data_IF_606582259418
#
_entry.id   IF_606582259418
#
_cell.length_a   1.000
_cell.length_b   1.000
_cell.length_c   1.000
_cell.angle_alpha   90.00
_cell.angle_beta   90.00
_cell.angle_gamma   90.00
#
_symmetry.space_group_name_H-M   'P 1'
#
loop_
_entity.id
_entity.type
_entity.pdbx_description
1 polymer ?
#
# COMPACT_ATOMS: atom_id res chain seq x y z
N UNK A 1 8.20 -18.16 -8.91
CA UNK A 1 7.67 -17.98 -7.41
C UNK A 1 8.38 -16.18 -7.49
N UNK A 2 9.57 -15.89 -7.91
CA UNK A 2 10.20 -14.30 -7.94
C UNK A 2 9.10 -13.35 -8.61
N UNK A 3 8.59 -13.47 -9.78
CA UNK A 3 7.46 -12.45 -10.12
C UNK A 3 6.17 -12.07 -8.76
N UNK A 4 5.79 -13.57 -8.12
CA UNK A 4 4.63 -12.94 -7.10
C UNK A 4 5.41 -12.32 -6.13
N UNK A 5 6.52 -12.45 -5.90
CA UNK A 5 7.23 -11.46 -4.60
C UNK A 5 7.06 -10.34 -4.91
N UNK A 6 7.59 -10.05 -6.13
CA UNK A 6 7.65 -8.64 -6.57
C UNK A 6 6.13 -7.88 -6.92
N UNK A 7 5.15 -8.47 -7.43
CA UNK A 7 3.96 -8.29 -7.54
C UNK A 7 3.09 -7.33 -6.05
N UNK A 8 3.76 -8.49 -5.10
CA UNK A 8 3.15 -8.04 -3.61
C UNK A 8 3.91 -6.45 -3.35
N UNK A 9 5.55 -6.49 -3.80
CA UNK A 9 5.90 -5.45 -3.25
C UNK A 9 4.74 -3.99 -4.46
N UNK A 10 4.80 -4.38 -5.30
CA UNK A 10 4.62 -3.53 -5.99
C UNK A 10 2.73 -2.72 -5.91
N UNK A 11 1.75 -4.26 -5.01
CA UNK A 11 0.57 -3.93 -4.67
C UNK A 11 0.99 -2.84 -3.11
N UNK A 12 1.72 -3.37 -2.69
CA UNK A 12 1.80 -2.79 -1.24
C UNK A 12 2.37 -0.80 -1.75
N UNK A 13 3.19 -1.09 -2.88
CA UNK A 13 3.35 0.22 -2.93
C UNK A 13 2.65 1.14 -3.47
N UNK A 14 1.83 0.59 -4.06
CA UNK A 14 0.60 0.97 -5.10
C UNK A 14 -0.34 1.78 -4.30
N UNK A 15 -0.40 0.89 -2.75
CA UNK A 15 -1.46 1.67 -1.76
C UNK A 15 -1.15 2.75 -1.22
N UNK A 16 0.38 3.03 -1.27
CA UNK A 16 0.87 4.20 -0.59
C UNK A 16 1.94 5.15 -1.95
N UNK A 17 1.25 6.05 -2.46
CA UNK A 17 1.52 6.86 -3.77
C UNK A 17 2.40 8.22 -3.59
N UNK A 18 2.09 8.28 -1.93
CA UNK A 18 2.88 9.39 -1.78
C UNK A 18 4.22 9.27 -0.72
N UNK A 19 4.16 8.13 -0.24
CA UNK A 19 5.46 8.02 0.16
C UNK A 19 6.74 7.54 -0.64
N UNK A 20 8.13 8.30 -0.29
CA UNK A 20 9.12 8.11 -1.21
C UNK A 20 9.38 6.04 -0.55
N UNK A 21 10.39 5.90 -1.71
CA UNK A 21 10.86 4.21 -1.49
C UNK A 21 10.81 3.60 -0.52
N UNK A 22 9.38 2.67 0.28
CA UNK A 22 9.85 2.08 1.35
C UNK A 22 10.54 0.86 1.06
N UNK A 23 11.22 0.94 0.23
CA UNK A 23 11.80 -0.54 -0.08
C UNK A 23 13.45 -0.45 0.38
N UNK A 24 14.02 -1.30 1.10
CA UNK A 24 15.74 -1.45 1.35
C UNK A 24 16.44 -1.25 0.17
N UNK A 25 15.66 -1.23 -1.21
CA UNK A 25 16.63 -1.28 -2.66
C UNK A 25 16.31 -2.05 -3.50
N UNK A 26 16.97 -2.27 -4.75
CA UNK A 26 16.52 -3.33 -5.59
C UNK A 26 17.48 -4.72 -5.67
N UNK A 27 17.38 -5.62 -4.99
CA UNK A 27 18.53 -6.28 -4.36
C UNK A 27 18.41 -6.59 -3.04
N UNK A 28 17.63 -5.92 -2.08
CA UNK A 28 17.17 -6.86 -0.97
C UNK A 28 16.71 -8.16 -0.47
N UNK A 29 17.35 -9.11 0.48
CA UNK A 29 16.80 -10.44 0.44
C UNK A 29 14.92 -10.69 0.51
N UNK A 30 14.32 -11.03 -0.29
CA UNK A 30 12.76 -10.99 -0.17
C UNK A 30 12.46 -12.24 0.61
N UNK A 31 13.37 -12.56 1.38
CA UNK A 31 13.19 -14.18 2.09
C UNK A 31 11.86 -14.24 3.09
N UNK A 32 11.21 -12.78 3.70
CA UNK A 32 10.35 -12.23 4.16
C UNK A 32 8.81 -12.07 3.79
N UNK A 33 8.98 -12.65 2.45
CA UNK A 33 7.91 -12.41 1.62
C UNK A 33 7.38 -14.05 1.23
N UNK A 34 6.52 -14.71 2.42
CA UNK A 34 6.21 -15.71 1.83
C UNK A 34 4.76 -16.09 1.01
N UNK A 35 5.09 -17.20 -0.18
CA UNK A 35 4.17 -16.99 -0.85
C UNK A 35 3.25 -18.74 -0.59
N UNK A 36 2.61 -19.06 -0.19
CA UNK A 36 2.06 -20.62 -0.45
C UNK A 36 0.40 -21.00 -0.78
N UNK A 37 0.49 -22.03 -1.76
CA UNK A 37 -0.74 -22.16 -1.72
C UNK A 37 -2.05 -22.58 -0.97
N UNK A 38 -3.19 -22.49 -0.95
CA UNK A 38 -4.40 -22.22 0.39
C UNK A 38 -5.13 -23.48 -0.54
N UNK A 39 -5.62 -24.51 0.01
CA UNK A 39 -6.91 -25.74 0.14
C UNK A 39 -7.93 -25.46 -1.36
N UNK A 40 -7.99 -24.08 -1.57
CA UNK A 40 -9.18 -23.54 -2.49
C UNK A 40 -8.19 -23.54 -4.02
N UNK A 41 -7.02 -23.56 -3.80
CA UNK A 41 -6.03 -22.94 -5.01
C UNK A 41 -5.90 -21.65 -5.34
N UNK A 42 -6.30 -20.92 -4.06
CA UNK A 42 -6.18 -19.25 -4.01
C UNK A 42 -4.39 -18.78 -3.44
N UNK A 43 -4.00 -18.22 -3.75
CA UNK A 43 -2.29 -18.14 -3.49
C UNK A 43 -2.66 -17.14 -2.04
N UNK A 44 -2.10 -17.66 -0.79
CA UNK A 44 -2.08 -16.41 0.07
C UNK A 44 0.04 -16.17 0.46
N UNK A 45 -0.23 -14.69 0.85
CA UNK A 45 0.88 -14.15 1.03
C UNK A 45 0.95 -13.96 2.62
N UNK A 46 2.43 -14.16 3.54
CA UNK A 46 2.38 -14.23 4.83
C UNK A 46 4.04 -13.17 5.02
N UNK A 47 3.32 -11.88 5.51
CA UNK A 47 4.85 -10.69 5.16
C UNK A 47 5.22 -11.09 6.75
N UNK A 48 6.57 -11.23 6.92
CA UNK A 48 7.13 -10.85 8.12
C UNK A 48 8.11 -10.38 8.11
N UNK A 49 8.88 -9.65 9.09
CA UNK A 49 9.76 -8.51 9.36
C UNK A 49 9.40 -7.34 8.94
N UNK A 50 10.63 -6.76 7.76
CA UNK A 50 10.10 -5.53 7.31
C UNK A 50 9.37 -5.12 6.38
N UNK A 51 9.08 -6.21 5.25
CA UNK A 51 7.44 -5.98 4.56
C UNK A 51 6.26 -5.46 5.09
N UNK A 52 6.15 -5.96 6.62
CA UNK A 52 4.86 -5.94 7.42
C UNK A 52 4.89 -5.10 8.18
N UNK A 53 6.21 -4.33 8.16
CA UNK A 53 6.41 -3.12 8.76
C UNK A 53 5.58 -2.17 7.81
N UNK A 54 6.09 -1.85 6.50
CA UNK A 54 6.18 -1.40 5.75
C UNK A 54 4.39 -1.62 5.27
N UNK A 55 3.47 -2.66 5.39
CA UNK A 55 1.88 -2.61 5.28
C UNK A 55 1.65 -2.46 6.48
N UNK A 56 2.05 -2.39 7.35
CA UNK A 56 1.80 -1.46 8.58
C UNK A 56 1.23 -0.17 8.62
N UNK A 57 2.15 0.74 7.72
CA UNK A 57 2.59 1.91 7.79
C UNK A 57 1.43 2.73 6.47
N UNK A 58 1.85 1.73 5.46
CA UNK A 58 0.61 1.87 4.47
C UNK A 58 -1.07 2.05 4.20
N UNK A 59 -1.52 0.87 5.10
CA UNK A 59 -2.43 0.32 5.73
C UNK A 59 -2.81 1.31 6.55
N UNK A 60 -2.25 2.02 7.68
CA UNK A 60 -3.01 3.03 8.35
C UNK A 60 -3.40 4.04 7.74
N UNK A 61 -2.78 4.73 6.57
CA UNK A 61 -2.99 5.94 6.02
C UNK A 61 -4.61 6.30 4.81
N UNK A 62 -4.70 5.08 4.47
CA UNK A 62 -6.08 4.95 3.48
C UNK A 62 -7.17 5.26 4.46
N UNK A 63 -7.39 4.81 5.45
CA UNK A 63 -8.18 5.41 6.72
C UNK A 63 -8.58 6.86 7.13
N UNK A 64 -8.58 7.78 5.80
CA UNK A 64 -9.01 8.89 6.27
C UNK A 64 -9.23 9.48 4.88
N UNK A 65 -10.92 9.16 3.86
CA UNK A 65 -11.05 10.01 3.31
C UNK A 65 -13.02 10.18 3.52
N UNK A 66 -13.23 10.47 4.72
CA UNK A 66 -14.55 11.47 5.19
C UNK A 66 -13.96 12.49 4.29
N UNK A 67 -14.91 12.61 2.97
CA UNK A 67 -15.11 14.34 2.63
C UNK A 67 -16.13 14.48 3.67
N UNK A 68 -16.02 15.82 3.58
CA UNK A 68 -16.97 17.39 3.54
C UNK A 68 -15.99 18.23 3.24
N UNK A 69 -16.23 19.20 2.22
CA UNK A 69 -17.61 19.99 2.47
C UNK A 69 -17.83 20.66 1.08
N UNK A 70 -19.13 20.17 0.37
CA UNK A 70 -19.63 20.63 -1.06
C UNK A 70 -18.92 22.28 -1.17
N UNK A 71 -18.32 23.00 -2.12
CA UNK A 71 -18.15 24.17 -2.52
C UNK A 71 -19.87 25.26 -2.36
N UNK A 72 -19.64 26.00 -1.03
CA UNK A 72 -20.41 27.44 -0.75
C UNK A 72 -19.67 28.43 -1.76
N UNK A 73 -19.75 28.95 -2.94
CA UNK A 73 -19.33 30.29 -3.49
C UNK A 73 -20.32 31.20 -2.50
N UNK A 74 -19.46 32.27 -1.39
CA UNK A 74 -19.73 33.47 -0.95
C UNK A 74 -18.76 34.48 -1.87
N UNK A 75 -19.02 35.78 -2.71
CA UNK A 75 -18.78 36.73 -2.24
C UNK A 75 -19.42 37.43 -3.14
N UNK A 76 -20.23 38.06 -2.70
CA UNK A 76 -21.04 39.70 -3.75
C UNK A 76 -19.90 40.46 -3.63
N UNK A 77 -20.03 41.04 -4.46
CA UNK A 77 -20.03 42.93 -4.79
C UNK A 77 -19.80 43.05 -6.32
N UNK A 78 -20.15 43.78 -7.11
CA UNK A 78 -20.27 45.17 -6.84
C UNK A 78 -21.25 46.23 -7.79
N UNK A 79 -21.93 46.61 -7.25
CA UNK A 79 -22.52 47.81 -7.91
C UNK A 79 -21.35 49.38 -8.10
#
# INVERSE_FOLDING_TARGET
>A
RWAAKEAVIKAISSSAPTEPNLWKGAGAPLREIEIFMTASGAPSVLLSGYPLQVQWLTSSKTMSLSRPLASIPTSNDKT
#
